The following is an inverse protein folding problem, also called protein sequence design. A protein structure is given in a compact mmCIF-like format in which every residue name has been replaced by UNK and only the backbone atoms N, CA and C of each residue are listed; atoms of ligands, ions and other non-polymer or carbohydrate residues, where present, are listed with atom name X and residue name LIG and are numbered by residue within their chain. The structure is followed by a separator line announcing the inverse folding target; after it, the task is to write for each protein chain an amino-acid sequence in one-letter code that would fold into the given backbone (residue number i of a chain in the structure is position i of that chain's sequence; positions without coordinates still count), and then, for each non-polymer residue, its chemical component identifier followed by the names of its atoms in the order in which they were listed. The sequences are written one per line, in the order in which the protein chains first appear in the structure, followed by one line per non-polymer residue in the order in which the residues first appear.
data_IF_219164052090
#
_entry.id   IF_219164052090
#
_cell.length_a   1.000
_cell.length_b   1.000
_cell.length_c   1.000
_cell.angle_alpha   90.00
_cell.angle_beta   90.00
_cell.angle_gamma   90.00
#
_symmetry.space_group_name_H-M   'P 1'
#
loop_
_entity.id
_entity.type
_entity.pdbx_description
1 polymer ?
#
# COMPACT_ATOMS: atom_id res chain seq x y z
N UNK A 1 10.55 8.17 -5.16
CA UNK A 1 10.63 7.45 -5.99
C UNK A 1 9.61 8.05 -7.03
N UNK A 2 9.10 8.81 -8.18
CA UNK A 2 8.48 9.62 -9.19
C UNK A 2 6.99 8.55 -9.63
N UNK A 3 7.32 7.55 -9.35
CA UNK A 3 6.41 6.24 -10.13
C UNK A 3 6.87 5.19 -8.87
N UNK A 4 5.21 4.75 -8.47
CA UNK A 4 5.36 3.08 -8.09
C UNK A 4 5.05 1.89 -8.58
N UNK A 5 4.60 2.09 -9.72
CA UNK A 5 4.12 0.87 -10.99
C UNK A 5 4.49 1.57 -12.00
N UNK A 6 5.06 1.85 -12.49
CA UNK A 6 6.15 1.92 -14.19
C UNK A 6 5.60 0.81 -14.92
N UNK A 7 5.31 -0.31 -14.51
CA UNK A 7 4.72 -1.71 -15.48
C UNK A 7 4.11 -1.49 -15.71
N UNK A 8 2.74 -0.98 -14.46
CA UNK A 8 1.30 -1.03 -15.04
C UNK A 8 0.72 0.02 -15.45
N UNK A 9 1.95 1.46 -15.50
CA UNK A 9 1.57 2.48 -16.64
C UNK A 9 1.89 2.34 -18.05
N UNK A 10 2.76 1.20 -18.06
CA UNK A 10 3.78 1.08 -19.28
C UNK A 10 2.72 0.27 -20.15
N UNK A 11 1.59 -0.41 -19.75
CA UNK A 11 0.38 -1.21 -19.83
C UNK A 11 -0.68 -0.42 -19.60
N UNK A 12 -1.21 0.50 -19.66
CA UNK A 12 -2.41 1.35 -19.11
C UNK A 12 -3.10 1.04 -18.23
N UNK A 13 -2.53 0.43 -17.53
CA UNK A 13 -3.69 -0.25 -15.61
C UNK A 13 -3.26 0.85 -15.20
N UNK A 14 -4.72 0.80 -14.42
CA UNK A 14 -4.71 1.76 -13.44
C UNK A 14 -4.87 1.46 -12.06
N UNK A 15 -4.72 0.63 -12.09
CA UNK A 15 -4.85 0.23 -10.49
C UNK A 15 -4.03 -1.10 -9.95
N UNK A 16 -3.62 -1.76 -11.15
CA UNK A 16 -3.47 -3.12 -11.15
C UNK A 16 -1.94 -2.84 -11.70
N UNK A 17 -0.37 -4.03 -10.94
CA UNK A 17 0.35 -3.85 -11.55
C UNK A 17 0.55 -5.22 -12.38
N UNK A 18 1.57 -5.31 -13.59
CA UNK A 18 1.72 -6.51 -15.04
C UNK A 18 1.01 -7.70 -14.13
N UNK A 19 1.35 -7.96 -13.03
CA UNK A 19 1.34 -9.18 -12.60
C UNK A 19 -0.46 -9.29 -11.91
N UNK A 20 -0.95 -8.56 -11.61
CA UNK A 20 -2.66 -7.73 -11.52
C UNK A 20 -2.43 -7.77 -9.63
N UNK A 21 -1.77 -7.23 -9.26
CA UNK A 21 -1.73 -6.63 -7.33
C UNK A 21 -2.18 -5.74 -7.53
N UNK A 22 -2.82 -5.25 -6.95
CA UNK A 22 -3.58 -3.28 -6.22
C UNK A 22 -2.34 -3.41 -4.93
N UNK A 23 -0.97 -2.87 -5.46
CA UNK A 23 -0.11 -2.44 -4.75
C UNK A 23 -0.41 -1.55 -3.53
N UNK A 24 -1.28 -0.97 -3.57
CA UNK A 24 -1.81 -0.77 -2.32
C UNK A 24 -2.17 -1.33 -1.21
N UNK A 25 -2.85 -2.29 -1.32
CA UNK A 25 -2.69 -3.97 -0.57
C UNK A 25 -1.59 -4.62 -0.24
N UNK A 26 -0.36 -4.28 -0.79
CA UNK A 26 0.67 -5.60 -0.66
C UNK A 26 1.60 -4.88 0.45
N UNK A 27 1.63 -3.71 1.12
CA UNK A 27 2.55 -3.18 2.22
C UNK A 27 2.34 -3.86 3.45
N UNK A 28 1.64 -4.96 3.60
CA UNK A 28 1.72 -5.31 5.06
C UNK A 28 2.89 -6.65 4.98
N UNK A 29 2.76 -7.53 3.72
CA UNK A 29 3.71 -8.18 3.15
C UNK A 29 4.71 -8.59 2.12
N UNK A 30 5.06 -7.61 1.62
CA UNK A 30 5.53 -7.47 0.20
C UNK A 30 6.46 -8.75 -0.23
N UNK A 31 6.42 -8.94 -1.28
CA UNK A 31 6.85 -10.09 -2.13
C UNK A 31 8.01 -8.99 -2.97
N UNK A 32 9.41 -9.05 -3.49
CA UNK A 32 10.11 -8.66 -4.62
C UNK A 32 9.52 -8.71 -5.49
N UNK A 33 9.83 -9.63 -6.24
CA UNK A 33 9.21 -10.80 -7.18
C UNK A 33 7.26 -10.26 -7.69
N UNK A 34 6.97 -10.01 -6.90
CA UNK A 34 5.51 -9.88 -7.38
C UNK A 34 4.98 -8.45 -6.78
N UNK A 35 5.64 -7.57 -6.08
CA UNK A 35 5.50 -6.20 -5.34
C UNK A 35 6.16 -5.13 -5.41
N UNK A 36 7.45 -5.35 -6.49
CA UNK A 36 8.41 -4.84 -6.44
C UNK A 36 8.58 -3.38 -6.01
N UNK A 37 7.39 -2.20 -6.76
CA UNK A 37 7.90 -0.77 -6.22
C UNK A 37 7.50 -0.62 -4.57
N UNK A 38 6.56 -1.37 -4.01
CA UNK A 38 6.16 -1.42 -2.67
C UNK A 38 7.35 -1.98 -1.83
N UNK A 39 7.80 -3.28 -2.27
CA UNK A 39 8.96 -3.79 -1.70
C UNK A 39 10.11 -2.79 -1.09
N UNK A 40 10.43 -2.31 -2.55
CA UNK A 40 11.63 -1.80 -2.59
C UNK A 40 11.73 -0.55 -1.75
N UNK A 41 9.74 0.56 -1.99
CA UNK A 41 9.61 1.63 -1.31
C UNK A 41 9.84 1.52 0.75
N UNK A 42 9.27 -0.46 0.92
CA UNK A 42 9.55 -0.38 2.26
C UNK A 42 10.90 -0.23 2.97
N UNK A 43 11.43 -0.83 2.18
CA UNK A 43 13.16 -1.52 2.66
C UNK A 43 13.91 -0.02 2.84
N UNK A 44 13.56 0.92 1.99
CA UNK A 44 13.68 2.24 1.98
C UNK A 44 13.53 3.06 3.12
N UNK A 45 12.25 2.69 3.57
CA UNK A 45 11.43 3.06 4.64
C UNK A 45 12.07 2.45 5.66
N UNK A 46 12.29 1.43 6.13
CA UNK A 46 12.32 0.56 7.19
C UNK A 46 14.25 0.60 7.49
N UNK A 47 14.80 1.25 6.58
CA UNK A 47 16.17 2.03 6.54
C UNK A 47 16.51 2.94 7.50
N UNK A 48 15.45 4.37 7.04
CA UNK A 48 15.34 5.18 7.42
C UNK A 48 14.63 5.38 8.65
N UNK A 49 13.84 4.37 8.74
CA UNK A 49 13.08 4.58 10.22
C UNK A 49 14.13 3.82 11.64
N UNK A 50 15.00 2.68 10.95
CA UNK A 50 16.14 2.31 11.58
C UNK A 50 17.44 3.38 12.44
N UNK A 51 17.56 4.09 11.49
CA UNK A 51 18.57 5.58 11.75
C UNK A 51 17.44 7.17 12.21
N UNK A 52 15.90 6.83 12.47
CA UNK A 52 15.60 7.66 12.73
C UNK A 52 15.27 9.08 12.21
N UNK A 53 15.42 8.85 11.11
CA UNK A 53 15.65 9.75 9.60
C UNK A 53 14.13 9.57 8.92
N UNK A 54 13.49 8.97 9.18
CA UNK A 54 11.41 8.47 8.61
C UNK A 54 11.17 9.83 8.95
N UNK A 55 10.72 11.02 8.82
CA UNK A 55 9.95 11.73 9.88
C UNK A 55 8.23 11.92 9.28
N UNK A 56 8.01 11.64 7.83
CA UNK A 56 6.89 11.35 7.08
C UNK A 56 6.88 10.84 5.91
N UNK A 57 5.83 9.82 5.74
CA UNK A 57 5.53 9.79 4.26
C UNK A 57 4.45 9.87 3.75
N UNK A 58 4.54 9.61 2.71
CA UNK A 58 3.12 10.34 1.63
C UNK A 58 3.19 9.34 0.28
N UNK A 59 2.02 9.19 0.30
CA UNK A 59 1.70 8.16 -0.99
C UNK A 59 0.44 8.90 -2.08
N UNK A 60 0.91 9.35 -3.15
CA UNK A 60 -0.11 10.28 -3.61
C UNK A 60 -0.90 9.81 -4.74
N UNK A 61 -2.36 9.76 -4.68
CA UNK A 61 -2.53 9.00 -5.68
C UNK A 61 -4.01 10.15 -6.17
N UNK A 62 -3.86 9.47 -7.77
CA UNK A 62 -5.37 9.83 -8.27
C UNK A 62 -6.84 9.61 -8.11
N UNK A 63 -7.77 10.53 -7.14
CA UNK A 63 -8.94 10.00 -6.94
C UNK A 63 -9.80 10.52 -8.07
N UNK A 64 -10.95 9.39 -8.24
CA UNK A 64 -12.32 9.55 -9.81
C UNK A 64 -13.02 10.49 -8.99
N UNK A 65 -13.33 10.23 -7.98
CA UNK A 65 -14.62 10.45 -7.77
C UNK A 65 -14.85 12.00 -6.73
N UNK A 66 -13.94 12.53 -6.55
CA UNK A 66 -13.68 14.01 -5.41
C UNK A 66 -12.77 15.04 -6.27
N UNK A 67 -12.85 15.95 -6.61
CA UNK A 67 -12.49 16.67 -6.86
C UNK A 67 -11.34 17.78 -5.71
N UNK A 68 -10.17 18.80 -6.35
CA UNK A 68 -9.35 18.99 -5.56
C UNK A 68 -7.90 18.23 -5.22
N UNK A 69 -7.58 18.78 -4.35
CA UNK A 69 -6.26 18.27 -4.02
C UNK A 69 -6.73 17.72 -2.39
N UNK A 70 -6.67 16.79 -1.60
CA UNK A 70 -7.15 16.35 0.08
C UNK A 70 -6.03 15.17 0.32
N UNK A 71 -6.08 15.18 2.03
CA UNK A 71 -5.27 13.94 2.39
C UNK A 71 -6.05 13.24 3.33
N UNK A 72 -5.61 11.90 2.68
CA UNK A 72 -5.97 10.30 4.03
C UNK A 72 -4.73 10.49 4.68
N UNK A 73 -5.27 11.15 6.10
CA UNK A 73 -4.01 10.47 7.16
C UNK A 73 -4.15 9.84 8.39
N UNK A 74 -3.45 8.87 9.05
CA UNK A 74 -3.36 7.55 9.84
C UNK A 74 -3.60 8.48 11.13
N UNK A 75 -4.76 8.59 11.92
CA UNK A 75 -4.95 8.85 13.29
C UNK A 75 -4.33 8.02 14.51
N UNK A 76 -3.82 6.97 14.05
CA UNK A 76 -3.62 5.89 14.81
C UNK A 76 -2.30 6.09 15.67
N UNK A 77 -2.27 6.34 17.10
CA UNK A 77 -0.64 6.39 17.82
C UNK A 77 -0.17 5.14 17.55
N UNK A 78 0.99 5.47 17.61
CA UNK A 78 2.37 3.82 17.80
C UNK A 78 2.49 3.94 19.43
N UNK A 79 3.81 3.34 18.93
CA UNK A 79 4.33 3.17 20.62
C UNK A 79 5.51 4.25 20.56
N UNK A 80 5.38 5.26 19.73
CA UNK A 80 6.07 6.64 19.86
C UNK A 80 5.30 7.74 20.12
N UNK A 81 4.14 8.06 19.49
CA UNK A 81 3.53 8.82 19.60
C UNK A 81 1.71 8.37 19.55
N UNK A 82 1.32 9.30 20.81
CA UNK A 82 -0.37 9.19 21.02
C UNK A 82 -1.24 9.38 19.77
N UNK A 83 -2.48 8.88 19.94
CA UNK A 83 -3.15 9.31 18.72
C UNK A 83 -3.63 10.54 18.83
N UNK A 84 -3.56 11.22 19.59
CA UNK A 84 -3.89 12.82 20.06
C UNK A 84 -2.48 13.56 19.32
N UNK A 85 -1.78 13.15 19.12
CA UNK A 85 -0.13 13.78 18.79
C UNK A 85 -0.08 13.42 16.87
N UNK A 86 -0.41 11.77 16.65
CA UNK A 86 -0.72 11.62 15.10
C UNK A 86 -1.94 12.60 14.59
N UNK A 87 -2.74 13.18 15.73
CA UNK A 87 -3.53 13.74 14.78
C UNK A 87 -3.14 15.38 14.14
N UNK A 88 -2.43 15.92 15.67
CA UNK A 88 -2.42 17.33 15.80
C UNK A 88 -1.21 17.35 15.05
N UNK A 89 -0.21 16.41 14.48
CA UNK A 89 0.89 16.62 13.45
C UNK A 89 -0.16 16.47 11.87
N UNK A 90 -1.21 15.52 11.76
CA UNK A 90 -1.67 15.58 10.17
C UNK A 90 -2.67 16.54 10.40
N UNK A 91 -3.58 17.22 11.38
CA UNK A 91 -3.88 18.91 11.05
C UNK A 91 -2.72 19.80 10.82
N UNK A 92 -1.44 19.80 11.35
CA UNK A 92 -0.56 21.19 11.25
C UNK A 92 -0.03 20.83 9.87
N UNK A 93 0.50 19.50 9.46
CA UNK A 93 0.98 19.38 8.24
C UNK A 93 0.16 20.09 6.67
N UNK A 94 -1.43 19.42 7.42
CA UNK A 94 -2.56 19.86 6.34
C UNK A 94 -2.59 21.37 6.24
N UNK A 95 -2.88 22.28 7.59
CA UNK A 95 -2.70 23.41 7.35
C UNK A 95 -1.36 23.71 6.73
N UNK A 96 -0.28 23.64 6.74
CA UNK A 96 0.78 23.85 6.65
C UNK A 96 0.62 24.20 4.72
N UNK A 97 0.12 22.68 4.21
CA UNK A 97 0.52 22.45 3.02
C UNK A 97 -0.24 23.46 2.36
N UNK A 98 -1.91 23.97 3.02
CA UNK A 98 -3.34 24.77 2.59
C UNK A 98 -2.50 25.89 2.39
N UNK A 99 -1.87 26.50 3.23
CA UNK A 99 -0.75 27.99 2.65
C UNK A 99 -0.06 28.04 1.58
N UNK A 100 0.52 26.83 1.07
CA UNK A 100 1.39 26.99 0.13
C UNK A 100 0.68 26.35 -1.01
N UNK A 101 -0.36 25.70 -1.13
CA UNK A 101 -1.09 24.81 -2.15
C UNK A 101 -2.61 25.57 -1.76
N UNK A 102 -3.21 26.89 -2.81
CA UNK A 102 -4.61 26.91 -2.65
C UNK A 102 -5.44 25.92 -3.46
N UNK A 103 -5.02 24.70 -3.77
CA UNK A 103 -5.69 23.72 -4.14
C UNK A 103 -5.90 22.30 -3.21
N UNK A 104 -5.57 22.66 -2.12
CA UNK A 104 -5.42 21.57 -1.06
C UNK A 104 -7.02 22.32 -0.49
N UNK A 105 -7.93 21.35 -0.25
CA UNK A 105 -9.48 21.40 0.59
C UNK A 105 -8.80 20.63 1.62
N UNK A 106 -8.99 21.44 2.92
CA UNK A 106 -8.61 20.60 3.98
C UNK A 106 -9.82 20.19 4.62
N UNK A 107 -10.72 20.87 4.42
CA UNK A 107 -12.92 20.32 4.66
C UNK A 107 -12.73 19.17 3.81
N UNK A 108 -11.93 18.87 2.53
CA UNK A 108 -12.14 17.53 2.34
C UNK A 108 -11.39 16.59 3.02
N UNK A 109 -10.38 17.10 3.66
CA UNK A 109 -9.80 15.82 4.02
C UNK A 109 -10.09 14.96 5.17
N UNK A 110 -9.80 13.76 5.46
CA UNK A 110 -10.16 12.84 6.01
C UNK A 110 -9.35 11.99 6.96
N UNK A 111 -9.54 12.06 8.01
CA UNK A 111 -8.72 11.91 9.50
C UNK A 111 -9.21 10.77 10.56
N UNK A 112 -9.72 9.70 9.51
CA UNK A 112 -11.07 8.79 10.42
C UNK A 112 -10.55 7.09 10.54
N UNK A 113 -10.85 6.92 11.36
CA UNK A 113 -10.43 5.17 11.55
C UNK A 113 -10.94 3.98 10.60
N UNK A 114 -12.00 4.66 9.88
CA UNK A 114 -12.51 3.44 8.79
C UNK A 114 -12.07 3.30 7.58
N UNK A 115 -10.88 3.82 7.33
CA UNK A 115 -10.33 3.07 5.79
C UNK A 115 -9.68 1.85 6.31
N UNK A 116 -9.05 1.76 7.49
CA UNK A 116 -8.65 0.07 8.05
C UNK A 116 -10.01 -0.68 8.07
N UNK A 117 -11.42 -0.58 7.85
CA UNK A 117 -12.46 -1.52 7.44
C UNK A 117 -12.57 -2.27 6.23
N UNK A 118 -11.53 -3.27 6.09
CA UNK A 118 -11.01 -3.85 5.20
C UNK A 118 -12.12 -4.05 4.27
N UNK A 119 -12.89 -3.74 3.61
CA UNK A 119 -13.48 -4.34 2.35
C UNK A 119 -13.26 -6.03 2.02
N UNK A 120 -13.64 -7.52 2.39
CA UNK A 120 -13.46 -8.25 1.97
C UNK A 120 -12.80 -8.22 0.72
N UNK A 121 -11.68 -8.64 0.43
CA UNK A 121 -11.32 -8.79 -1.12
C UNK A 121 -12.07 -10.05 -1.70
N UNK A 122 -12.77 -9.43 -2.53
CA UNK A 122 -13.44 -10.61 -3.57
C UNK A 122 -11.98 -11.32 -4.20
N UNK A 123 -11.57 -12.78 -3.43
CA UNK A 123 -10.67 -13.72 -3.38
C UNK A 123 -10.84 -13.76 -5.25
N UNK A 124 -9.57 -13.25 -5.92
CA UNK A 124 -9.36 -13.73 -7.41
C UNK A 124 -8.81 -15.03 -7.37
N UNK A 125 -9.63 -16.04 -8.34
CA UNK A 125 -9.32 -17.31 -8.09
C UNK A 125 -8.19 -17.67 -8.35
N UNK A 126 -7.54 -17.51 -7.74
CA UNK A 126 -5.91 -18.42 -7.98
C UNK A 126 -6.37 -20.21 -8.47
N UNK A 127 -5.68 -19.83 -9.58
CA UNK A 127 -5.66 -20.91 -10.74
C UNK A 127 -4.52 -21.52 -10.01
N UNK A 128 -4.82 -23.39 -9.02
CA UNK A 128 -3.90 -24.09 -8.65
C UNK A 128 -3.28 -25.14 -10.10
N UNK A 129 -2.05 -24.38 -10.02
CA UNK A 129 -1.15 -25.69 -10.78
C UNK A 129 -0.02 -25.89 -10.21
N UNK A 130 -0.43 -26.93 -9.60
CA UNK A 130 0.75 -27.83 -8.83
C UNK A 130 -0.20 -29.52 -8.30
N UNK A 131 0.37 -29.68 -10.02
CA UNK A 131 0.39 -31.54 -10.16
C UNK A 131 2.08 -31.46 -10.34
N UNK A 132 2.52 -31.69 -9.07
CA UNK A 132 3.96 -32.13 -9.53
C UNK A 132 4.03 -33.58 -9.47
N UNK A 133 5.14 -33.83 -10.81
CA UNK A 133 5.15 -34.99 -10.88
C UNK A 133 6.00 -36.19 -10.19
N UNK A 134 5.67 -37.31 -10.72
CA UNK A 134 7.22 -38.20 -10.67
C UNK A 134 7.24 -39.09 -9.66
N UNK A 135 7.25 -40.58 -9.57
CA UNK A 135 7.64 -41.72 -8.65
C UNK A 135 6.91 -42.96 -9.02
N UNK A 136 7.33 -43.98 -9.49
CA UNK A 136 7.93 -45.21 -9.23
C UNK A 136 7.05 -45.91 -8.41
N UNK A 137 6.07 -46.88 -8.76
CA UNK A 137 6.59 -48.13 -9.35
C UNK A 137 7.21 -49.17 -8.35
N UNK A 138 6.23 -49.79 -7.70
CA UNK A 138 6.60 -51.33 -7.04
C UNK A 138 5.13 -52.39 -7.39
N UNK A 139 5.58 -53.22 -7.83
CA UNK A 139 4.79 -54.02 -7.80
C UNK A 139 4.67 -55.68 -6.94
N UNK A 140 4.03 -55.99 -5.76
CA UNK A 140 3.92 -57.02 -5.06
C UNK A 140 3.00 -57.49 -4.96
N UNK A 141 2.19 -58.90 -5.44
CA UNK A 141 0.75 -59.52 -4.88
C UNK A 141 0.57 -59.75 -3.61
N UNK A 142 -0.48 -60.34 -2.99
CA UNK A 142 -1.11 -61.62 -2.84
C UNK A 142 -2.46 -61.36 -2.80
N UNK A 143 -3.06 -63.18 -3.37
CA UNK A 143 -4.38 -63.09 -3.45
C UNK A 143 -5.33 -63.21 -4.10
#
# INVERSE_FOLDING_TARGET
CPMLNPDGVAWGHSRFNTVGFDLNRCYRSPVAEQHEGVWAVKQILLNWASQQQLFFYMDCHGHMNKRGCFLFANHNGDKMWSSEDALLWNLAYAHAAQLNCPHLDIDSCEWNKEFDKRPPGKKGKHRDDDEMGGGEGDDEGDE
#
